data_IF_737904822122
#
_entry.id   IF_737904822122
#
_cell.length_a   1.000
_cell.length_b   1.000
_cell.length_c   1.000
_cell.angle_alpha   90.00
_cell.angle_beta   90.00
_cell.angle_gamma   90.00
#
_symmetry.space_group_name_H-M   'P 1'
#
loop_
_entity.id
_entity.type
_entity.pdbx_description
1 polymer ?
#
# COMPACT_ATOMS: atom_id res chain seq x y z
N UNK A 1 -26.10 14.66 2.66
CA UNK A 1 -25.65 15.76 3.14
C UNK A 1 -23.92 15.24 3.42
N UNK A 2 -23.20 15.88 3.51
CA UNK A 2 -21.61 15.04 4.19
C UNK A 2 -21.44 15.71 5.36
N UNK A 3 -20.56 14.72 6.27
CA UNK A 3 -19.65 15.44 7.14
C UNK A 3 -18.25 14.83 7.19
N UNK A 4 -17.45 16.13 8.12
CA UNK A 4 -16.00 16.06 8.32
C UNK A 4 -16.20 14.68 9.97
N UNK A 5 -15.71 13.89 9.42
CA UNK A 5 -15.37 12.36 10.52
C UNK A 5 -13.50 12.43 11.20
N UNK A 6 -13.22 12.25 11.86
CA UNK A 6 -11.70 11.70 12.49
C UNK A 6 -11.77 10.50 11.68
N UNK A 7 -10.56 10.03 11.44
CA UNK A 7 -10.53 8.43 11.05
C UNK A 7 -10.10 7.45 12.39
N UNK A 8 -10.89 7.87 13.72
CA UNK A 8 -10.88 6.81 14.67
C UNK A 8 -12.39 6.71 14.76
N UNK A 9 -13.09 7.83 14.20
CA UNK A 9 -14.59 7.33 14.17
C UNK A 9 -15.36 6.15 13.19
N UNK A 10 -14.59 6.04 12.18
CA UNK A 10 -14.64 5.69 10.47
C UNK A 10 -14.63 4.12 10.68
N UNK A 11 -15.87 3.19 10.56
CA UNK A 11 -16.42 2.17 10.44
C UNK A 11 -16.02 1.82 9.01
N UNK A 12 -16.02 0.06 8.75
CA UNK A 12 -16.46 -0.45 7.66
C UNK A 12 -17.98 0.02 7.17
N UNK A 13 -18.35 0.01 5.98
CA UNK A 13 -19.12 0.65 5.31
C UNK A 13 -20.04 1.79 5.28
N UNK A 14 -18.99 2.64 6.00
CA UNK A 14 -19.23 4.52 5.32
C UNK A 14 -19.21 4.54 4.35
N UNK A 15 -19.63 5.55 3.20
CA UNK A 15 -19.10 6.03 2.16
C UNK A 15 -18.57 7.31 1.91
N UNK A 16 -17.53 7.60 1.69
CA UNK A 16 -17.01 8.67 1.63
C UNK A 16 -17.63 9.67 0.88
N UNK A 17 -17.70 11.13 0.94
CA UNK A 17 -18.23 12.03 0.35
C UNK A 17 -17.21 12.82 -0.44
N UNK A 18 -15.89 12.76 -0.21
CA UNK A 18 -14.90 13.56 -1.24
C UNK A 18 -13.75 12.46 -1.47
N UNK A 19 -12.68 12.88 -2.09
CA UNK A 19 -11.75 12.02 -2.24
C UNK A 19 -10.66 12.29 -1.61
N UNK A 20 -9.84 11.32 -0.96
CA UNK A 20 -9.19 11.50 0.37
C UNK A 20 -7.76 11.41 -0.93
N UNK A 21 -6.98 12.36 -0.29
CA UNK A 21 -5.71 12.64 -1.25
C UNK A 21 -4.93 12.02 0.11
N UNK A 22 -3.28 11.90 0.19
CA UNK A 22 -2.04 12.27 1.06
C UNK A 22 -1.98 13.54 1.02
N UNK A 23 -0.53 13.80 1.57
CA UNK A 23 0.44 14.76 1.72
C UNK A 23 0.93 15.39 0.47
N UNK A 24 1.38 14.45 0.14
CA UNK A 24 1.92 14.70 -1.59
C UNK A 24 0.51 14.90 -2.74
N UNK A 25 -0.60 14.94 -2.70
CA UNK A 25 -1.49 15.30 -3.49
C UNK A 25 -2.23 13.78 -4.00
N UNK A 26 -1.59 12.95 -3.81
CA UNK A 26 -1.75 11.23 -4.50
C UNK A 26 -3.34 10.61 -4.16
N UNK A 27 -3.96 10.49 -4.82
CA UNK A 27 -5.53 9.99 -4.82
C UNK A 27 -5.14 8.61 -3.65
N UNK A 28 -5.44 8.61 -2.45
CA UNK A 28 -5.66 6.85 -1.64
C UNK A 28 -7.21 6.58 -1.79
N UNK A 29 -7.98 7.34 -1.80
CA UNK A 29 -9.42 6.82 -1.84
C UNK A 29 -10.40 7.43 -2.99
N UNK A 30 -11.12 7.24 -3.82
CA UNK A 30 -12.28 7.99 -4.37
C UNK A 30 -13.32 8.63 -3.34
N UNK A 31 -13.92 9.40 -4.11
CA UNK A 31 -15.49 9.78 -3.24
C UNK A 31 -16.68 8.86 -4.20
N UNK A 32 -17.19 8.64 -3.41
CA UNK A 32 -18.65 7.89 -3.51
C UNK A 32 -17.96 6.20 -2.97
N UNK A 33 -16.73 6.12 -2.65
CA UNK A 33 -16.50 4.73 -2.15
C UNK A 33 -16.71 4.42 -0.96
N UNK A 34 -17.18 3.37 -1.14
CA UNK A 34 -17.68 2.22 0.94
C UNK A 34 -16.44 2.05 1.38
N UNK A 35 -16.10 2.13 2.58
CA UNK A 35 -14.58 1.90 3.18
C UNK A 35 -15.20 0.72 3.83
N UNK A 36 -13.90 0.12 3.48
CA UNK A 36 -14.18 -1.43 3.95
C UNK A 36 -12.35 -1.27 5.17
N UNK A 37 -11.93 -2.47 5.75
CA UNK A 37 -11.09 -3.06 6.54
C UNK A 37 -9.86 -2.56 5.99
N UNK A 38 -9.21 -2.96 4.79
CA UNK A 38 -8.28 -2.52 4.41
C UNK A 38 -8.43 -0.75 4.13
N UNK A 39 -9.09 0.05 3.57
CA UNK A 39 -9.36 1.48 3.39
C UNK A 39 -9.23 1.84 4.59
N UNK A 40 -9.83 2.02 5.89
CA UNK A 40 -9.13 2.47 7.06
C UNK A 40 -7.86 1.59 7.51
N UNK A 41 -7.42 0.90 6.99
CA UNK A 41 -5.62 0.48 7.54
C UNK A 41 -4.84 1.12 7.00
N UNK A 42 -5.33 1.59 5.17
CA UNK A 42 -4.68 2.46 4.57
C UNK A 42 -4.73 4.19 5.07
N UNK A 43 -5.91 4.74 5.55
CA UNK A 43 -6.23 5.67 6.10
C UNK A 43 -5.00 5.81 7.42
N UNK A 44 -5.34 4.83 7.95
CA UNK A 44 -3.92 4.92 9.22
C UNK A 44 -2.92 5.15 9.02
N UNK A 45 -2.38 3.98 8.04
CA UNK A 45 -0.86 4.18 7.92
C UNK A 45 -0.61 5.50 7.19
N UNK A 46 -1.12 6.39 6.59
CA UNK A 46 -1.19 7.43 5.80
C UNK A 46 -1.14 8.48 6.79
N UNK A 47 -1.55 8.37 8.15
CA UNK A 47 -1.74 9.23 9.20
C UNK A 47 -3.00 10.50 8.66
N UNK A 48 -4.20 10.20 8.02
CA UNK A 48 -4.90 11.07 7.85
C UNK A 48 -5.79 11.27 8.70
N UNK A 49 -5.87 12.52 9.34
CA UNK A 49 -6.45 12.90 10.16
C UNK A 49 -8.15 13.01 10.06
N UNK A 50 -8.74 13.11 9.37
CA UNK A 50 -9.98 13.54 8.93
C UNK A 50 -10.51 13.14 7.21
N UNK A 51 -11.75 12.75 7.11
CA UNK A 51 -12.42 12.52 5.95
C UNK A 51 -13.28 13.04 6.04
N UNK A 52 -14.25 13.06 4.77
CA UNK A 52 -15.50 13.59 4.27
C UNK A 52 -16.20 12.35 3.75
N UNK A 53 -17.51 11.90 4.95
CA UNK A 53 -18.30 10.92 4.83
C UNK A 53 -19.77 11.24 4.33
N UNK A 54 -20.61 10.71 3.80
CA UNK A 54 -21.91 10.83 3.56
C UNK A 54 -22.67 10.69 5.08
N UNK A 55 -23.02 10.96 5.17
CA UNK A 55 -24.65 11.25 6.20
C UNK A 55 -26.00 10.80 6.13
N UNK A 56 -25.31 9.18 6.19
CA UNK A 56 -26.88 8.65 5.97
C UNK A 56 -26.15 6.90 6.96
N UNK A 57 -27.35 6.42 7.55
CA UNK A 57 -27.20 5.50 8.62
C UNK A 57 -27.23 3.90 7.63
N UNK A 58 -26.49 3.20 8.28
CA UNK A 58 -26.03 1.98 7.75
C UNK A 58 -26.70 0.65 6.91
N UNK A 59 -26.71 0.08 6.30
CA UNK A 59 -26.90 -1.26 6.44
C UNK A 59 -26.08 -2.18 5.38
N UNK A 60 -25.24 -3.25 5.95
CA UNK A 60 -24.99 -4.66 5.70
C UNK A 60 -24.16 -4.98 4.60
N UNK A 61 -22.81 -5.23 4.39
CA UNK A 61 -22.44 -5.94 3.73
C UNK A 61 -22.75 -6.56 2.33
N UNK A 62 -21.74 -6.20 1.36
CA UNK A 62 -21.51 -7.86 0.56
C UNK A 62 -20.07 -7.57 -0.05
N UNK A 63 -19.02 -8.10 -0.30
CA UNK A 63 -17.87 -8.47 -0.67
C UNK A 63 -18.18 -8.63 -2.56
N UNK A 64 -17.60 -8.10 -2.91
CA UNK A 64 -18.01 -7.78 -4.61
C UNK A 64 -16.31 -8.47 -4.83
N UNK A 65 -15.79 -8.77 -5.49
CA UNK A 65 -14.25 -9.22 -5.85
C UNK A 65 -13.96 -8.66 -7.14
N UNK A 66 -12.72 -7.81 -7.12
CA UNK A 66 -12.23 -7.58 -8.55
C UNK A 66 -10.63 -8.25 -8.40
N UNK A 67 -10.26 -8.90 -9.39
CA UNK A 67 -8.88 -9.59 -10.06
C UNK A 67 -8.66 -9.02 -10.96
N UNK A 68 -7.02 -9.01 -10.90
CA UNK A 68 -6.05 -8.46 -12.28
C UNK A 68 -4.57 -9.19 -12.22
N UNK A 69 -4.44 -10.08 -12.15
CA UNK A 69 -3.37 -10.32 -12.85
C UNK A 69 -2.33 -10.17 -13.58
N UNK A 70 -1.11 -10.98 -13.18
CA UNK A 70 0.09 -10.37 -13.31
C UNK A 70 1.45 -10.98 -13.46
N UNK A 71 1.39 -12.23 -13.81
CA UNK A 71 2.13 -13.40 -15.01
C UNK A 71 3.08 -13.73 -13.42
N UNK A 72 2.76 -15.46 -13.72
CA UNK A 72 4.47 -16.31 -13.31
C UNK A 72 5.83 -16.17 -14.33
N UNK A 73 6.60 -15.96 -13.81
CA UNK A 73 7.48 -17.49 -14.63
C UNK A 73 8.11 -18.22 -13.79
N UNK A 74 7.89 -19.62 -14.21
CA UNK A 74 9.15 -20.43 -14.27
C UNK A 74 9.98 -20.62 -12.82
N UNK A 75 10.13 -22.29 -12.55
CA UNK A 75 11.25 -23.17 -12.12
C UNK A 75 12.70 -22.98 -12.11
N UNK A 76 13.45 -23.05 -11.25
CA UNK A 76 14.91 -23.31 -11.36
C UNK A 76 15.70 -23.17 -10.37
N UNK A 77 15.93 -24.45 -9.74
CA UNK A 77 17.09 -24.98 -8.34
C UNK A 77 17.68 -23.60 -8.16
N UNK A 78 17.69 -22.68 -6.97
CA UNK A 78 17.93 -21.21 -6.73
C UNK A 78 19.21 -21.85 -5.93
N UNK A 79 20.34 -21.82 -6.45
CA UNK A 79 21.69 -21.47 -5.54
C UNK A 79 21.28 -20.11 -4.49
N UNK A 80 21.81 -20.08 -3.30
CA UNK A 80 20.99 -19.60 -2.01
C UNK A 80 21.30 -17.66 -2.79
N UNK A 81 23.05 -17.54 -2.77
CA UNK A 81 23.16 -15.90 -3.05
C UNK A 81 22.92 -15.88 -4.20
N UNK A 82 22.46 -16.36 -5.35
CA UNK A 82 21.90 -15.79 -6.59
C UNK A 82 20.46 -15.75 -6.32
N UNK A 83 19.63 -16.49 -5.53
CA UNK A 83 18.35 -15.85 -4.68
C UNK A 83 18.36 -14.47 -4.20
N UNK A 84 19.37 -14.31 -3.23
CA UNK A 84 19.46 -13.53 -2.47
C UNK A 84 20.12 -11.62 -2.88
N UNK A 85 20.53 -12.22 -4.16
CA UNK A 85 21.00 -10.78 -5.19
C UNK A 85 20.18 -10.78 -6.02
N UNK A 86 19.33 -11.72 -6.64
CA UNK A 86 17.58 -11.95 -7.33
C UNK A 86 17.08 -10.60 -6.34
N UNK A 87 16.53 -11.19 -5.34
CA UNK A 87 15.88 -10.01 -4.62
C UNK A 87 15.80 -8.96 -3.91
N UNK A 88 17.45 -9.07 -3.97
CA UNK A 88 18.26 -7.34 -4.14
C UNK A 88 17.63 -6.50 -5.42
N UNK A 89 18.15 -7.42 -6.65
CA UNK A 89 17.74 -6.48 -7.84
C UNK A 89 16.27 -5.97 -7.81
N UNK A 90 15.05 -6.85 -7.81
CA UNK A 90 13.78 -6.88 -7.55
C UNK A 90 13.65 -5.19 -6.77
N UNK A 91 14.16 -5.79 -5.54
CA UNK A 91 14.10 -4.61 -4.57
C UNK A 91 15.01 -3.10 -4.94
N UNK A 92 15.63 -3.06 -5.53
CA UNK A 92 16.05 -1.80 -6.20
C UNK A 92 15.56 -0.98 -7.31
N UNK A 93 14.82 -2.08 -8.32
CA UNK A 93 13.95 -1.49 -9.42
C UNK A 93 12.51 -1.48 -8.80
N UNK A 94 11.66 -1.43 -7.68
CA UNK A 94 10.54 -1.35 -7.24
C UNK A 94 10.80 -0.58 -6.57
N UNK A 95 12.41 0.14 -5.75
CA UNK A 95 12.58 1.38 -5.18
C UNK A 95 12.72 2.50 -6.18
N UNK A 96 13.42 2.23 -7.46
CA UNK A 96 13.62 2.75 -8.43
C UNK A 96 12.89 4.42 -8.69
N UNK A 97 11.91 4.18 -8.75
CA UNK A 97 10.51 5.34 -9.24
C UNK A 97 10.21 5.82 -7.64
N UNK A 98 10.23 5.18 -6.41
CA UNK A 98 10.05 6.04 -5.16
C UNK A 98 11.34 7.35 -4.62
N UNK A 99 12.42 7.12 -5.10
CA UNK A 99 13.89 7.72 -5.24
C UNK A 99 14.38 8.12 -6.46
N UNK A 100 13.55 8.07 -7.58
CA UNK A 100 13.85 8.96 -8.60
C UNK A 100 14.39 10.52 -9.16
N UNK A 101 13.68 11.14 -7.82
CA UNK A 101 13.90 12.01 -7.42
C UNK A 101 15.05 12.96 -6.24
N UNK A 102 15.35 11.72 -5.76
CA UNK A 102 16.59 11.75 -4.96
C UNK A 102 17.78 11.50 -5.02
N UNK A 103 18.99 12.12 -4.65
CA UNK A 103 20.57 11.68 -4.54
C UNK A 103 20.31 10.57 -3.55
N UNK A 104 20.44 9.21 -4.04
CA UNK A 104 20.12 8.00 -3.31
C UNK A 104 22.00 7.38 -2.56
N UNK A 105 22.62 8.67 -3.26
CA UNK A 105 24.40 8.29 -2.59
C UNK A 105 24.61 9.24 -1.50
N UNK A 106 23.93 10.33 -1.68
CA UNK A 106 24.12 11.30 -0.44
C UNK A 106 23.48 11.67 0.46
N UNK A 107 24.21 11.89 2.17
CA UNK A 107 23.30 11.69 2.82
C UNK A 107 22.02 12.60 3.15
N UNK A 108 21.26 12.54 4.09
CA UNK A 108 20.88 10.81 4.36
C UNK A 108 20.14 10.12 3.68
N UNK A 109 20.05 10.87 2.78
CA UNK A 109 19.40 9.72 1.62
C UNK A 109 20.22 8.05 1.28
N UNK A 110 21.00 8.25 1.29
CA UNK A 110 21.90 6.92 1.22
C UNK A 110 21.12 5.81 2.85
N UNK A 111 21.00 6.48 3.96
CA UNK A 111 20.92 5.42 5.29
C UNK A 111 19.29 5.14 4.75
N UNK A 112 18.26 6.31 4.31
CA UNK A 112 16.98 5.66 4.21
C UNK A 112 16.76 5.07 3.08
N UNK A 113 17.42 4.80 1.94
CA UNK A 113 17.26 3.88 0.57
C UNK A 113 17.71 2.29 1.41
N UNK A 114 19.23 2.61 1.99
CA UNK A 114 19.20 0.97 2.35
C UNK A 114 18.44 0.52 3.68
N UNK A 115 18.11 1.12 4.11
CA UNK A 115 17.12 0.57 5.10
C UNK A 115 15.50 0.05 4.10
N UNK A 116 15.02 1.18 3.38
CA UNK A 116 13.85 1.07 2.90
C UNK A 116 14.01 -0.50 1.84
N UNK A 117 15.52 -0.87 1.74
CA UNK A 117 16.12 -1.62 0.23
C UNK A 117 15.89 -2.89 0.96
N UNK A 118 16.55 -2.65 2.65
CA UNK A 118 16.26 -4.03 3.21
C UNK A 118 14.63 -4.50 3.57
N UNK A 119 13.91 -3.80 4.15
CA UNK A 119 12.14 -3.94 4.26
C UNK A 119 11.39 -4.48 2.92
N UNK A 120 12.24 -4.25 1.91
CA UNK A 120 11.52 -4.33 0.82
C UNK A 120 11.68 -5.95 0.66
N UNK A 121 13.61 -6.16 0.67
CA UNK A 121 13.85 -7.74 0.82
C UNK A 121 12.75 -8.41 1.18
N UNK A 122 12.70 -7.76 2.58
CA UNK A 122 12.06 -9.01 3.52
C UNK A 122 10.58 -8.97 3.11
N UNK A 123 10.04 -8.04 2.64
CA UNK A 123 8.62 -8.06 2.13
C UNK A 123 8.26 -9.14 0.67
N UNK A 124 9.24 -8.75 0.19
CA UNK A 124 9.38 -10.06 -1.28
C UNK A 124 9.69 -11.47 -0.92
N UNK A 125 10.08 -12.00 0.40
CA UNK A 125 10.72 -13.17 1.17
C UNK A 125 9.14 -13.41 2.00
N UNK A 126 8.52 -12.73 2.37
CA UNK A 126 7.15 -13.41 3.04
C UNK A 126 6.28 -13.22 1.97
N UNK A 127 5.74 -12.73 0.60
CA UNK A 127 5.05 -13.03 -0.09
C UNK A 127 5.48 -14.23 -0.84
N UNK A 128 6.45 -14.96 -1.05
CA UNK A 128 6.98 -15.73 -1.69
C UNK A 128 6.24 -17.06 -0.45
N UNK A 129 6.83 -17.07 0.85
CA UNK A 129 6.15 -17.55 1.52
C UNK A 129 4.83 -18.02 1.63
N UNK A 130 3.95 -17.12 1.79
CA UNK A 130 2.64 -17.32 1.78
C UNK A 130 1.55 -17.87 0.51
N UNK A 131 1.98 -17.96 -0.36
CA UNK A 131 1.31 -19.15 -1.68
C UNK A 131 1.43 -20.20 -1.49
N UNK A 132 2.19 -21.02 -0.25
CA UNK A 132 1.49 -22.23 0.09
C UNK A 132 0.73 -23.13 0.80
N UNK A 133 -0.47 -22.74 1.28
CA UNK A 133 -1.59 -23.30 2.09
C UNK A 133 -2.85 -23.25 1.66
#
# INVERSE_FOLDING_TARGET
>A
MSRIAPTAELRAGMTLAAPVHDRSGRLLIPAGMTLQDKHLRVLRAWGVSEVRIQDGDPPATEPVPDAAEGTQPTAGEEDPDAAEARLGATADEALAERFQHCDIERFPMDGIYRIARRAMIDELRQSRGAGSR
#
